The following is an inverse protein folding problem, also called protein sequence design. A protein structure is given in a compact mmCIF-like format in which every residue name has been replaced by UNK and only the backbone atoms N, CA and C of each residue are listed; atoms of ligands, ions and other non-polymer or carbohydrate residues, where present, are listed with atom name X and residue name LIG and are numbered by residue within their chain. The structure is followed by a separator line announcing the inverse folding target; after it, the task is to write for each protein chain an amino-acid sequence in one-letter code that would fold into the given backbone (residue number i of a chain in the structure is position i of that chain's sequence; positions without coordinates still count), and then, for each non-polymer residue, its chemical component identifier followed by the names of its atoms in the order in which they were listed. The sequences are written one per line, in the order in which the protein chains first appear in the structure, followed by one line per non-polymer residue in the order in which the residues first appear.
data_IF_292449398053
#
_entry.id   IF_292449398053
#
_cell.length_a   1.000
_cell.length_b   1.000
_cell.length_c   1.000
_cell.angle_alpha   90.00
_cell.angle_beta   90.00
_cell.angle_gamma   90.00
#
_symmetry.space_group_name_H-M   'P 1'
#
loop_
_entity.id
_entity.type
_entity.pdbx_description
1 polymer ?
#
# COMPACT_ATOMS: atom_id res chain seq x y z
N UNK A 1 17.44 3.88 11.15
CA UNK A 1 15.84 3.28 10.51
C UNK A 1 15.46 3.54 9.13
N UNK A 2 14.83 2.98 8.17
CA UNK A 2 14.61 3.61 6.51
C UNK A 2 13.62 4.57 6.44
N UNK A 3 13.57 5.63 5.52
CA UNK A 3 12.70 6.90 5.72
C UNK A 3 11.85 6.80 4.27
N UNK A 4 12.17 5.75 3.69
CA UNK A 4 11.53 5.64 2.64
C UNK A 4 10.01 5.20 2.99
N UNK A 5 9.29 6.10 1.99
CA UNK A 5 8.03 5.98 1.68
C UNK A 5 7.00 4.59 1.12
N UNK A 6 6.30 3.80 1.58
CA UNK A 6 6.11 2.43 1.14
C UNK A 6 4.94 2.45 0.96
N UNK A 7 4.31 2.27 -0.35
CA UNK A 7 2.75 1.78 -0.31
C UNK A 7 2.45 0.71 -0.44
N UNK A 8 1.47 0.29 0.05
CA UNK A 8 1.10 -1.26 0.22
C UNK A 8 0.00 -1.43 -0.57
N UNK A 9 -0.22 -1.57 -1.42
CA UNK A 9 -1.52 -1.42 -2.01
C UNK A 9 -2.46 -3.13 -2.41
N UNK A 10 -3.17 -3.50 -1.88
CA UNK A 10 -4.15 -4.35 -1.39
C UNK A 10 -3.83 -4.51 0.18
N UNK A 11 -3.18 -3.95 1.20
CA UNK A 11 -2.75 -4.21 2.13
C UNK A 11 -3.94 -4.86 2.96
N UNK A 12 -5.02 -4.25 2.80
CA UNK A 12 -6.41 -5.20 3.48
C UNK A 12 -6.53 -7.08 3.48
N UNK A 13 -5.71 -7.67 2.41
CA UNK A 13 -5.83 -8.69 1.91
C UNK A 13 -4.84 -9.83 2.98
N UNK A 14 -4.73 -11.32 2.75
CA UNK A 14 -3.95 -11.80 3.37
C UNK A 14 -2.38 -11.50 3.10
N UNK A 15 -2.29 -10.90 1.45
CA UNK A 15 -0.77 -10.94 1.26
C UNK A 15 -0.35 -9.89 1.60
N UNK A 16 -1.48 -8.46 1.57
CA UNK A 16 -0.74 -7.29 1.59
C UNK A 16 -0.54 -6.88 3.66
N UNK A 17 -1.75 -7.86 4.57
CA UNK A 17 -1.00 -7.25 5.65
C UNK A 17 0.11 -8.14 5.91
N UNK A 18 0.33 -9.14 5.48
CA UNK A 18 1.78 -9.93 6.14
C UNK A 18 2.82 -9.27 5.24
N UNK A 19 2.50 -8.14 4.15
CA UNK A 19 4.19 -7.55 3.69
C UNK A 19 4.07 -6.35 4.59
N UNK A 20 3.26 -5.62 5.09
CA UNK A 20 3.45 -4.64 5.90
C UNK A 20 3.76 -4.84 7.38
N UNK A 21 3.41 -5.68 8.01
CA UNK A 21 4.16 -6.63 8.87
C UNK A 21 5.86 -6.50 8.78
N UNK A 22 5.85 -7.64 7.59
CA UNK A 22 7.38 -7.71 7.70
C UNK A 22 8.00 -6.19 7.12
N UNK A 23 7.78 -5.49 6.45
CA UNK A 23 8.32 -3.95 6.73
C UNK A 23 8.27 -3.57 7.80
N UNK A 24 7.35 -3.51 8.50
CA UNK A 24 7.47 -2.66 9.99
C UNK A 24 8.65 -3.45 10.93
N UNK A 25 8.77 -4.84 10.46
CA UNK A 25 10.16 -5.76 11.17
C UNK A 25 11.44 -5.32 10.71
N UNK A 26 11.21 -5.06 9.30
CA UNK A 26 12.63 -4.53 8.62
C UNK A 26 13.60 -2.98 8.95
N UNK A 27 12.19 -2.37 10.06
CA UNK A 27 12.69 -0.98 10.26
C UNK A 27 12.18 -0.14 9.12
N UNK A 28 11.24 -0.04 8.29
CA UNK A 28 10.64 0.78 7.47
C UNK A 28 9.38 1.40 8.78
N UNK A 29 9.46 2.90 8.40
CA UNK A 29 8.79 3.50 9.46
C UNK A 29 7.92 4.49 8.68
N UNK A 30 8.08 4.10 7.47
CA UNK A 30 6.82 5.06 6.75
C UNK A 30 6.11 3.95 6.02
N UNK A 31 4.83 3.53 6.13
CA UNK A 31 4.35 2.84 5.63
C UNK A 31 2.75 3.04 5.53
N UNK A 32 2.39 3.43 4.29
CA UNK A 32 0.87 3.81 3.75
C UNK A 32 -0.10 2.56 3.16
N UNK A 33 -0.71 2.36 3.36
CA UNK A 33 -1.81 1.21 2.81
C UNK A 33 -2.34 2.01 2.29
N UNK A 34 -2.74 1.29 0.87
CA UNK A 34 -3.85 2.03 -0.24
C UNK A 34 -4.58 0.96 -0.53
N UNK A 35 -5.89 1.41 -0.30
CA UNK A 35 -7.19 0.68 0.07
C UNK A 35 -8.00 1.81 -0.37
N UNK A 36 -9.33 1.44 -0.74
CA UNK A 36 -11.00 2.40 -1.06
C UNK A 36 -11.10 3.05 0.32
N UNK A 37 -10.61 2.41 1.14
CA UNK A 37 -11.52 2.94 2.50
C UNK A 37 -10.22 4.11 3.73
N UNK A 38 -9.28 4.22 2.57
CA UNK A 38 -7.62 4.70 3.04
C UNK A 38 -8.27 6.19 3.23
N UNK A 39 -6.97 7.10 3.41
CA UNK A 39 -7.03 8.16 3.12
C UNK A 39 -5.85 8.62 3.16
N UNK A 40 -5.37 9.23 1.82
CA UNK A 40 -5.87 8.80 0.64
C UNK A 40 -6.72 8.05 0.16
N UNK A 41 -7.71 7.62 -0.57
CA UNK A 41 -8.15 6.66 -1.07
C UNK A 41 -7.47 6.06 -2.47
N UNK A 42 -7.19 4.73 -2.28
CA UNK A 42 -6.89 3.96 -3.43
C UNK A 42 -7.98 3.25 -4.24
N UNK A 43 -7.91 3.56 -5.53
CA UNK A 43 -8.94 2.37 -6.07
C UNK A 43 -8.63 2.25 -7.61
N UNK A 44 -8.14 0.85 -8.33
CA UNK A 44 -7.74 0.75 -9.20
C UNK A 44 -8.50 1.34 -10.61
N UNK A 45 -10.11 1.23 -9.96
CA UNK A 45 -11.01 1.92 -11.37
C UNK A 45 -10.59 3.04 -11.78
N UNK A 46 -10.36 3.87 -10.63
CA UNK A 46 -10.19 5.67 -10.96
C UNK A 46 -8.91 6.29 -10.69
N UNK A 47 -8.79 6.32 -11.61
CA UNK A 47 -7.03 6.67 -11.91
C UNK A 47 -6.71 8.43 -11.03
N UNK A 48 -7.69 9.21 -10.72
CA UNK A 48 -7.85 10.50 -10.20
C UNK A 48 -7.39 10.03 -8.89
N UNK A 49 -7.65 9.04 -8.48
CA UNK A 49 -7.36 8.89 -6.66
C UNK A 49 -6.06 8.62 -6.53
N UNK A 50 -5.26 8.11 -7.84
CA UNK A 50 -3.83 7.52 -7.60
C UNK A 50 -2.91 8.23 -7.28
N UNK A 51 -3.26 10.04 -8.04
CA UNK A 51 -2.18 10.86 -7.88
C UNK A 51 -1.96 11.16 -6.20
N UNK A 52 -2.69 11.27 -5.71
CA UNK A 52 -2.17 11.61 -3.91
C UNK A 52 -1.56 10.64 -3.60
N UNK A 53 -2.21 9.30 -3.37
CA UNK A 53 -1.60 7.98 -2.81
C UNK A 53 -0.21 8.03 -3.25
N UNK A 54 0.36 7.81 -4.48
CA UNK A 54 1.42 8.13 -4.79
C UNK A 54 2.59 8.71 -4.78
N UNK A 55 2.08 10.06 -4.28
CA UNK A 55 2.84 11.41 -4.53
C UNK A 55 3.62 11.19 -2.97
N UNK A 56 5.12 11.14 -3.19
CA UNK A 56 6.25 11.20 -2.01
C UNK A 56 6.54 9.69 -1.26
N UNK A 57 5.96 8.60 -2.82
CA UNK A 57 6.16 6.87 -2.30
C UNK A 57 7.27 6.28 -3.27
N UNK A 58 8.31 5.90 -2.15
CA UNK A 58 9.55 5.55 -3.08
C UNK A 58 9.24 4.10 -3.69
N UNK A 59 8.63 3.15 -2.51
CA UNK A 59 8.29 1.85 -3.29
C UNK A 59 6.94 1.63 -3.09
N UNK A 60 6.36 0.68 -4.46
CA UNK A 60 4.94 0.46 -3.80
C UNK A 60 5.18 -1.17 -4.60
N UNK A 61 4.02 -1.60 -3.36
CA UNK A 61 3.99 -3.24 -3.17
C UNK A 61 2.69 -3.33 -3.50
N UNK A 62 2.64 -4.44 -4.36
CA UNK A 62 1.30 -4.99 -4.76
C UNK A 62 0.97 -6.22 -4.29
N UNK A 63 0.34 -6.22 -3.16
CA UNK A 63 -0.58 -7.83 -2.54
C UNK A 63 -1.61 -8.10 -3.97
N UNK A 64 -1.78 -9.24 -5.01
CA UNK A 64 -2.12 -9.92 -5.56
C UNK A 64 -3.48 -10.59 -4.21
N UNK A 65 -4.21 -9.85 -4.02
CA UNK A 65 -5.79 -10.50 -3.86
C UNK A 65 -6.47 -10.53 -5.08
N UNK A 66 -6.46 -12.36 -5.67
CA UNK A 66 -6.72 -12.54 -6.64
C UNK A 66 -8.86 -12.49 -5.84
N UNK A 67 -9.03 -11.63 -6.61
CA UNK A 67 -10.41 -11.93 -6.86
C UNK A 67 -10.75 -13.12 -7.60
N UNK A 68 -11.16 -14.36 -6.98
CA UNK A 68 -11.67 -15.06 -7.78
C UNK A 68 -13.16 -14.95 -8.04
N UNK A 69 -13.25 -14.26 -9.27
CA UNK A 69 -14.35 -14.36 -9.88
C UNK A 69 -14.55 -15.75 -10.30
#
# INVERSE_FOLDING_TARGET
MKQSQILVLGGKGKTGSRVAERLRNLGYANIRIGSRSAMPAFDWENQDSWSEVVKDVETICIGNSKSRN
#
